data_IF_886493896736
#
_entry.id   IF_886493896736
#
_cell.length_a   1.000
_cell.length_b   1.000
_cell.length_c   1.000
_cell.angle_alpha   90.00
_cell.angle_beta   90.00
_cell.angle_gamma   90.00
#
_symmetry.space_group_name_H-M   'P 1'
#
loop_
_entity.id
_entity.type
_entity.pdbx_description
1 polymer ?
#
# COMPACT_ATOMS: atom_id res chain seq x y z
N UNK A 1 17.93 -26.38 55.62
CA UNK A 1 18.20 -26.36 53.98
C UNK A 1 17.36 -25.51 53.32
N UNK A 2 16.28 -24.85 54.05
CA UNK A 2 14.93 -23.54 53.39
C UNK A 2 16.00 -22.70 53.25
N UNK A 3 16.46 -22.01 54.06
CA UNK A 3 17.15 -20.90 54.52
C UNK A 3 18.05 -20.26 52.89
N UNK A 4 18.94 -21.25 52.22
CA UNK A 4 19.30 -21.42 51.67
C UNK A 4 18.41 -21.04 50.07
N UNK A 5 17.22 -21.74 50.21
CA UNK A 5 16.52 -21.57 48.50
C UNK A 5 15.73 -19.78 48.39
N UNK A 6 15.58 -19.53 49.64
CA UNK A 6 14.76 -18.29 49.85
C UNK A 6 16.24 -17.07 49.66
N UNK A 7 17.12 -17.26 49.74
CA UNK A 7 18.47 -16.32 49.52
C UNK A 7 18.48 -16.17 48.04
N UNK A 8 18.15 -17.32 47.46
CA UNK A 8 18.59 -17.71 45.71
C UNK A 8 17.41 -17.30 44.74
N UNK A 9 16.17 -16.58 45.77
CA UNK A 9 15.01 -16.36 45.06
C UNK A 9 15.16 -14.57 45.48
N UNK A 10 15.41 -14.12 46.45
CA UNK A 10 16.09 -13.10 46.58
C UNK A 10 17.14 -12.25 45.77
N UNK A 11 18.01 -13.23 45.28
CA UNK A 11 18.82 -12.64 44.34
C UNK A 11 18.34 -12.43 43.32
N UNK A 12 17.49 -13.53 42.49
CA UNK A 12 17.30 -13.65 41.39
C UNK A 12 16.50 -12.08 41.22
N UNK A 13 15.40 -11.76 42.02
CA UNK A 13 14.42 -10.82 41.76
C UNK A 13 15.38 -9.56 41.74
N UNK A 14 16.35 -9.62 42.13
CA UNK A 14 17.23 -8.24 42.14
C UNK A 14 17.34 -7.66 41.11
N UNK A 15 17.90 -8.66 40.30
CA UNK A 15 18.47 -8.99 38.72
C UNK A 15 17.45 -8.17 37.44
N UNK A 16 16.17 -8.89 37.79
CA UNK A 16 15.16 -8.01 37.44
C UNK A 16 14.55 -6.38 36.97
N UNK A 17 15.32 -5.67 38.20
CA UNK A 17 14.56 -4.75 38.84
C UNK A 17 15.71 -3.62 38.30
N UNK A 18 16.48 -3.91 37.31
CA UNK A 18 17.24 -3.50 37.05
C UNK A 18 17.37 -2.20 35.47
N UNK A 19 16.57 -2.86 35.14
CA UNK A 19 16.47 -2.05 33.63
C UNK A 19 15.66 -0.78 33.34
N UNK A 20 14.93 -0.12 34.90
CA UNK A 20 14.29 1.08 34.80
C UNK A 20 14.22 2.22 35.45
N UNK A 21 15.69 1.43 36.37
CA UNK A 21 16.23 3.02 37.10
C UNK A 21 17.55 3.33 36.73
N UNK A 22 18.06 3.41 36.13
CA UNK A 22 19.38 4.35 35.35
C UNK A 22 18.20 4.89 34.52
N UNK A 23 17.50 5.76 34.63
CA UNK A 23 17.16 7.13 33.93
C UNK A 23 18.32 7.87 33.13
N UNK A 24 17.67 7.55 32.07
CA UNK A 24 18.54 8.31 30.79
C UNK A 24 18.48 10.08 31.07
N UNK A 25 20.08 10.41 31.17
CA UNK A 25 19.79 11.41 31.15
C UNK A 25 19.13 12.68 30.20
N UNK A 26 18.34 13.10 30.54
CA UNK A 26 17.65 14.24 29.48
C UNK A 26 18.58 14.60 28.81
N UNK A 27 18.52 14.33 27.57
CA UNK A 27 19.48 14.71 26.23
C UNK A 27 19.38 16.03 26.25
N UNK A 28 19.74 17.73 26.72
CA UNK A 28 19.77 18.93 27.01
C UNK A 28 18.80 19.13 25.73
N UNK A 29 17.67 19.67 25.40
CA UNK A 29 16.94 19.82 24.13
C UNK A 29 17.89 21.47 23.87
N UNK A 30 18.23 21.47 22.73
CA UNK A 30 19.13 22.51 22.17
C UNK A 30 17.81 23.42 22.16
N UNK A 31 17.95 24.33 22.23
CA UNK A 31 17.14 25.69 22.05
C UNK A 31 16.73 26.05 20.99
N UNK A 32 16.20 25.73 20.16
CA UNK A 32 16.18 26.11 18.74
C UNK A 32 14.98 27.69 18.58
N UNK A 33 15.84 28.22 18.03
CA UNK A 33 16.20 29.85 17.99
C UNK A 33 15.38 29.80 16.85
N UNK A 34 14.15 30.58 17.22
CA UNK A 34 13.65 31.11 15.77
C UNK A 34 11.81 31.20 16.20
N UNK A 35 11.29 31.90 15.41
CA UNK A 35 9.89 32.14 15.65
C UNK A 35 8.93 30.44 14.85
N UNK A 36 9.31 29.41 15.15
CA UNK A 36 8.47 28.33 14.16
C UNK A 36 7.01 27.98 13.88
N UNK A 37 6.68 28.49 12.89
CA UNK A 37 5.75 28.30 12.12
C UNK A 37 5.25 26.89 11.93
N UNK A 38 4.27 25.93 12.78
CA UNK A 38 3.75 25.11 12.02
C UNK A 38 3.56 24.62 10.90
N UNK A 39 3.98 23.31 10.05
CA UNK A 39 3.47 23.32 8.56
C UNK A 39 2.17 22.57 8.79
N UNK A 40 2.20 21.46 9.93
CA UNK A 40 0.98 20.78 9.93
C UNK A 40 -0.01 21.59 10.34
N UNK A 41 -0.19 22.96 10.80
CA UNK A 41 -1.72 23.49 11.96
C UNK A 41 -2.83 23.26 10.39
N UNK A 42 -2.39 23.57 9.07
CA UNK A 42 -3.31 23.30 8.24
C UNK A 42 -3.99 21.36 8.28
N UNK A 43 -3.33 21.07 8.42
CA UNK A 43 -4.01 19.17 8.67
C UNK A 43 -4.55 19.22 9.72
N UNK A 44 -4.16 19.72 11.39
CA UNK A 44 -4.98 19.38 12.75
C UNK A 44 -6.28 20.92 12.10
N UNK A 45 -6.09 21.58 11.55
CA UNK A 45 -7.93 22.38 11.12
C UNK A 45 -9.08 21.95 10.03
N UNK A 46 -8.35 21.03 9.47
CA UNK A 46 -8.96 20.70 8.40
C UNK A 46 -8.83 21.50 6.93
N UNK A 47 -9.75 20.67 5.95
CA UNK A 47 -9.73 21.81 4.77
C UNK A 47 -10.92 22.89 5.33
N UNK A 48 -10.39 24.27 5.52
CA UNK A 48 -10.94 25.64 5.40
C UNK A 48 -11.33 25.94 4.02
N UNK A 49 -12.93 26.19 3.76
CA UNK A 49 -13.29 26.55 2.47
C UNK A 49 -12.85 28.01 2.73
N UNK A 50 -12.08 28.67 1.38
CA UNK A 50 -11.62 29.83 0.84
C UNK A 50 -13.02 30.71 0.82
N UNK A 51 -13.21 31.55 1.53
CA UNK A 51 -14.15 32.45 1.40
C UNK A 51 -14.32 33.19 0.46
N UNK A 52 -13.38 33.86 -0.23
CA UNK A 52 -13.09 34.49 -1.27
C UNK A 52 -13.80 33.19 -2.71
N UNK A 53 -13.55 31.84 -2.31
CA UNK A 53 -14.37 31.31 -3.65
C UNK A 53 -15.55 30.52 -3.21
N UNK A 54 -15.82 30.62 -1.97
CA UNK A 54 -17.23 30.06 -1.69
C UNK A 54 -18.42 30.40 -2.32
N UNK A 55 -18.42 31.68 -3.38
CA UNK A 55 -19.22 31.70 -3.70
C UNK A 55 -19.22 31.29 -5.67
N UNK A 56 -18.48 30.97 -5.64
CA UNK A 56 -17.61 30.51 -7.20
C UNK A 56 -18.33 28.87 -7.92
N UNK A 57 -18.98 29.10 -8.62
CA UNK A 57 -20.24 27.68 -8.88
C UNK A 57 -19.04 26.83 -9.55
N UNK A 58 -18.83 25.21 -9.13
CA UNK A 58 -18.12 24.59 -9.89
C UNK A 58 -18.79 23.96 -10.56
N UNK A 59 -17.98 23.67 -11.94
CA UNK A 59 -18.76 23.02 -13.05
C UNK A 59 -17.88 22.28 -13.10
N UNK A 60 -18.54 20.87 -13.10
CA UNK A 60 -17.75 19.25 -13.36
C UNK A 60 -18.14 19.04 -14.45
N UNK A 61 -16.90 18.58 -15.29
CA UNK A 61 -17.49 18.12 -17.17
C UNK A 61 -18.39 16.48 -16.56
N UNK A 62 -19.03 16.36 -17.82
CA UNK A 62 -19.98 15.35 -17.58
C UNK A 62 -19.19 13.86 -17.08
N UNK A 63 -19.68 12.81 -16.05
CA UNK A 63 -19.18 12.02 -15.79
C UNK A 63 -18.92 11.00 -16.92
N UNK A 64 -17.76 10.23 -17.47
CA UNK A 64 -17.32 9.40 -18.10
C UNK A 64 -17.35 8.10 -18.07
N UNK A 65 -17.52 7.11 -18.49
CA UNK A 65 -17.18 5.73 -18.22
C UNK A 65 -15.88 4.81 -18.66
N UNK A 66 -14.97 4.38 -17.98
CA UNK A 66 -13.78 4.31 -18.24
C UNK A 66 -13.67 2.62 -18.26
N UNK A 67 -13.51 2.10 -19.29
CA UNK A 67 -13.12 1.00 -19.94
C UNK A 67 -11.61 -0.16 -19.64
N UNK A 68 -11.14 0.75 -19.54
CA UNK A 68 -9.64 0.91 -19.59
C UNK A 68 -8.78 1.77 -18.49
N UNK A 69 -7.54 0.84 -17.16
CA UNK A 69 -7.33 1.05 -16.40
C UNK A 69 -5.57 0.54 -16.65
N UNK A 70 -5.07 1.08 -17.63
CA UNK A 70 -3.92 -0.05 -18.39
C UNK A 70 -2.48 0.07 -17.78
N UNK A 71 -2.65 0.60 -16.54
CA UNK A 71 -1.27 1.14 -15.59
C UNK A 71 -1.27 1.02 -14.37
N UNK A 72 -0.95 1.59 -13.56
CA UNK A 72 -1.18 2.17 -12.13
C UNK A 72 -1.77 3.42 -12.15
N UNK A 73 -2.65 4.11 -11.50
CA UNK A 73 -3.07 5.33 -11.61
C UNK A 73 -3.77 5.48 -13.06
N UNK A 74 -4.09 4.66 -13.79
CA UNK A 74 -5.01 4.66 -14.84
C UNK A 74 -4.30 4.59 -15.93
N UNK A 75 -4.17 5.81 -16.54
CA UNK A 75 -3.45 6.32 -18.27
C UNK A 75 -2.00 7.27 -17.80
N UNK A 76 -1.06 6.96 -18.62
CA UNK A 76 0.65 7.44 -18.64
C UNK A 76 0.22 8.85 -18.24
N UNK A 77 -0.92 9.78 -18.27
CA UNK A 77 -1.47 11.00 -17.70
C UNK A 77 -0.98 11.37 -16.47
N UNK A 78 -2.21 9.86 -16.18
CA UNK A 78 -2.64 10.18 -14.81
C UNK A 78 -4.45 11.04 -14.20
N UNK A 79 -4.44 11.80 -15.46
CA UNK A 79 -5.61 12.73 -15.48
C UNK A 79 -6.22 11.72 -15.91
N UNK A 80 -7.44 11.42 -15.43
CA UNK A 80 -8.36 10.16 -15.38
C UNK A 80 -10.39 10.94 -15.26
N UNK A 81 -9.93 12.32 -14.82
CA UNK A 81 -10.82 13.34 -14.95
C UNK A 81 -12.18 12.68 -14.07
N UNK A 82 -13.67 12.71 -14.30
CA UNK A 82 -14.74 12.57 -13.78
C UNK A 82 -15.02 11.33 -14.39
N UNK A 83 -15.24 10.20 -13.55
CA UNK A 83 -15.26 8.66 -13.92
C UNK A 83 -17.06 8.11 -13.36
N UNK A 84 -17.75 7.78 -13.97
CA UNK A 84 -19.14 7.35 -13.74
C UNK A 84 -18.84 6.23 -13.07
N UNK A 85 -19.46 5.89 -12.04
CA UNK A 85 -19.49 5.07 -10.93
C UNK A 85 -21.27 4.67 -10.57
N UNK A 86 -21.23 3.59 -10.84
CA UNK A 86 -23.06 2.82 -10.35
C UNK A 86 -23.19 3.23 -8.52
N UNK A 87 -24.31 3.27 -8.65
CA UNK A 87 -25.15 4.09 -7.58
C UNK A 87 -25.21 2.42 -6.54
N UNK A 88 -25.12 1.27 -6.57
CA UNK A 88 -24.91 -0.08 -5.85
C UNK A 88 -23.02 -0.79 -6.16
N UNK A 89 -22.77 -0.10 -5.47
CA UNK A 89 -21.35 -1.17 -5.61
C UNK A 89 -21.34 -2.05 -5.07
N UNK A 90 -21.44 -3.60 -5.32
CA UNK A 90 -21.57 -4.57 -5.27
C UNK A 90 -20.05 -5.47 -5.38
N UNK A 91 -19.70 -6.31 -4.57
CA UNK A 91 -18.50 -7.50 -5.34
C UNK A 91 -19.62 -8.71 -6.75
N UNK A 92 -18.82 -7.91 -7.95
CA UNK A 92 -19.37 -8.91 -8.63
C UNK A 92 -18.81 -10.21 -9.08
N UNK A 93 -17.26 -10.61 -8.74
CA UNK A 93 -16.44 -11.63 -8.51
C UNK A 93 -15.61 -11.71 -7.17
N UNK A 94 -14.65 -12.91 -7.40
CA UNK A 94 -13.59 -12.99 -6.38
C UNK A 94 -12.76 -14.17 -7.02
N UNK A 95 -11.43 -13.41 -7.15
CA UNK A 95 -10.60 -14.87 -7.39
C UNK A 95 -9.38 -14.48 -6.35
N UNK A 96 -8.42 -15.40 -6.30
CA UNK A 96 -7.17 -15.94 -5.57
C UNK A 96 -5.62 -15.83 -6.07
N UNK A 97 -4.95 -14.85 -5.71
CA UNK A 97 -3.49 -14.60 -6.02
C UNK A 97 -2.59 -15.31 -4.54
N UNK A 98 -1.30 -15.19 -5.06
CA UNK A 98 -0.50 -15.59 -4.08
C UNK A 98 0.02 -14.12 -3.08
N UNK A 99 -0.73 -14.18 -2.53
CA UNK A 99 -0.76 -13.26 -0.84
C UNK A 99 0.82 -12.71 -0.31
N UNK A 100 0.24 -11.15 0.39
CA UNK A 100 1.31 -11.25 1.38
C UNK A 100 1.80 -11.66 2.68
N UNK A 101 2.86 -12.00 2.77
CA UNK A 101 3.49 -12.62 4.30
C UNK A 101 3.83 -11.63 4.92
N UNK A 102 4.49 -11.88 6.10
CA UNK A 102 5.13 -11.57 7.24
C UNK A 102 6.74 -11.12 6.44
N UNK A 103 7.49 -11.62 5.11
CA UNK A 103 8.05 -11.17 4.54
C UNK A 103 8.23 -10.88 2.96
N UNK A 104 7.29 -11.18 2.57
CA UNK A 104 6.70 -10.64 1.57
C UNK A 104 5.32 -9.36 1.10
N UNK A 105 5.36 -8.92 0.37
CA UNK A 105 4.63 -8.30 0.07
C UNK A 105 3.64 -7.70 -1.08
N UNK A 106 2.45 -7.87 -1.58
CA UNK A 106 1.77 -7.50 -2.56
C UNK A 106 1.45 -6.15 -2.81
N UNK A 107 2.45 -5.77 -3.60
CA UNK A 107 2.05 -4.32 -3.79
C UNK A 107 1.78 -3.77 -5.20
N UNK A 108 1.81 -4.37 -5.99
CA UNK A 108 1.01 -4.39 -7.36
C UNK A 108 -0.08 -4.15 -7.65
N UNK A 109 -0.40 -3.32 -7.98
CA UNK A 109 -1.68 -2.53 -8.65
C UNK A 109 -2.52 -3.57 -9.52
N UNK A 110 -3.55 -4.24 -9.39
CA UNK A 110 -4.20 -4.82 -10.86
C UNK A 110 -4.27 -3.26 -11.98
N UNK A 111 -4.28 -3.87 -13.30
CA UNK A 111 -4.62 -3.19 -14.37
C UNK A 111 -6.11 -3.89 -15.02
N UNK A 112 -6.49 -3.01 -15.87
CA UNK A 112 -7.90 -3.64 -16.71
C UNK A 112 -7.53 -2.63 -18.07
N UNK A 113 -7.32 -3.53 -19.33
CA UNK A 113 -7.79 -3.67 -20.44
C UNK A 113 -8.33 -4.57 -21.23
N UNK A 114 -9.41 -3.92 -21.94
CA UNK A 114 -10.04 -4.61 -23.14
C UNK A 114 -10.79 -5.70 -22.79
N UNK A 115 -11.48 -5.63 -21.73
CA UNK A 115 -12.23 -6.64 -20.64
C UNK A 115 -11.68 -7.82 -20.45
N UNK A 116 -10.37 -7.51 -19.73
CA UNK A 116 -9.60 -8.44 -19.00
C UNK A 116 -8.92 -7.60 -17.75
N UNK A 117 -8.97 -8.40 -16.85
CA UNK A 117 -7.93 -7.77 -15.61
C UNK A 117 -6.38 -8.49 -15.44
N UNK A 118 -5.62 -7.56 -15.56
CA UNK A 118 -4.54 -8.35 -15.12
C UNK A 118 -3.81 -7.81 -13.52
N UNK A 119 -3.10 -9.13 -12.92
CA UNK A 119 -2.74 -8.74 -11.63
C UNK A 119 -1.25 -9.99 -12.09
N UNK A 120 -0.64 -9.33 -11.10
CA UNK A 120 0.81 -10.01 -11.01
C UNK A 120 1.14 -10.38 -9.39
N UNK A 121 1.46 -11.68 -8.90
CA UNK A 121 1.04 -12.27 -7.37
C UNK A 121 2.81 -12.06 -6.99
N UNK A 122 2.73 -12.08 -5.53
CA UNK A 122 4.01 -12.26 -4.74
C UNK A 122 4.97 -13.30 -5.24
N UNK A 123 4.29 -14.43 -5.95
CA UNK A 123 5.65 -15.59 -6.92
C UNK A 123 5.87 -14.77 -8.41
N UNK A 124 5.64 -14.15 -8.41
CA UNK A 124 5.86 -13.72 -9.76
C UNK A 124 5.19 -14.25 -10.51
N UNK A 125 3.81 -14.85 -10.58
CA UNK A 125 3.15 -14.94 -12.07
C UNK A 125 1.80 -13.85 -11.78
N UNK A 126 1.92 -14.00 -13.32
CA UNK A 126 0.73 -13.04 -13.99
C UNK A 126 -0.34 -13.64 -14.06
N UNK A 127 -1.34 -13.11 -13.61
CA UNK A 127 -3.07 -13.74 -14.49
C UNK A 127 -3.41 -13.04 -14.72
N UNK A 128 -4.30 -13.47 -15.52
CA UNK A 128 -5.19 -12.46 -16.81
C UNK A 128 -6.96 -12.98 -16.25
N UNK A 129 -7.71 -12.41 -15.82
CA UNK A 129 -8.78 -12.96 -15.95
C UNK A 129 -9.68 -12.21 -16.89
N UNK A 130 -10.83 -12.50 -16.89
CA UNK A 130 -12.16 -12.12 -17.95
C UNK A 130 -12.45 -11.06 -16.94
N UNK A 131 -12.66 -10.11 -16.90
CA UNK A 131 -12.97 -8.42 -16.11
C UNK A 131 -14.46 -8.54 -15.34
N UNK A 132 -15.43 -9.02 -16.35
CA UNK A 132 -16.78 -8.79 -16.37
C UNK A 132 -17.37 -10.39 -15.26
N UNK A 133 -16.49 -11.53 -15.55
CA UNK A 133 -16.90 -12.81 -14.70
C UNK A 133 -16.08 -13.30 -13.68
N UNK A 134 -14.50 -13.10 -13.89
CA UNK A 134 -13.48 -13.50 -12.77
C UNK A 134 -13.05 -14.96 -13.70
N UNK A 135 -13.03 -14.96 -14.53
CA UNK A 135 -12.76 -16.23 -15.32
C UNK A 135 -11.37 -16.45 -15.56
N UNK A 136 -10.89 -17.47 -15.27
CA UNK A 136 -9.12 -17.31 -15.51
C UNK A 136 -9.39 -17.65 -17.04
N UNK A 137 -8.00 -16.45 -17.42
CA UNK A 137 -7.61 -16.59 -19.07
C UNK A 137 -6.69 -17.37 -19.28
N UNK A 138 -5.80 -16.90 -18.60
CA UNK A 138 -4.53 -17.49 -18.65
C UNK A 138 -3.29 -16.92 -17.21
N UNK A 139 -2.09 -17.90 -17.15
CA UNK A 139 -1.65 -17.40 -15.98
C UNK A 139 -0.14 -17.98 -16.66
N UNK A 140 1.11 -16.71 -16.46
CA UNK A 140 2.45 -16.96 -17.05
C UNK A 140 3.31 -16.76 -15.60
N UNK A 141 4.28 -17.47 -15.15
CA UNK A 141 5.29 -16.93 -13.62
C UNK A 141 6.37 -16.61 -14.74
N UNK A 142 6.89 -15.22 -13.78
CA UNK A 142 7.94 -14.49 -14.63
C UNK A 142 9.26 -15.25 -13.61
N UNK A 143 10.12 -16.20 -14.07
CA UNK A 143 11.70 -16.84 -13.02
C UNK A 143 12.27 -15.57 -13.61
N UNK A 144 12.95 -15.86 -12.18
CA UNK A 144 14.37 -14.95 -11.91
C UNK A 144 14.99 -15.21 -13.38
N UNK A 145 16.06 -14.72 -13.63
CA UNK A 145 17.32 -15.22 -14.77
C UNK A 145 18.47 -15.73 -13.23
N UNK A 146 18.65 -15.10 -12.67
CA UNK A 146 19.44 -15.54 -11.61
C UNK A 146 18.89 -17.15 -10.61
N UNK A 147 18.06 -17.70 -10.51
CA UNK A 147 17.18 -18.47 -9.89
C UNK A 147 16.93 -18.52 -8.61
N UNK A 148 17.13 -16.75 -8.37
CA UNK A 148 16.54 -16.24 -7.26
C UNK A 148 15.13 -16.33 -6.76
N UNK A 149 14.96 -16.44 -5.46
CA UNK A 149 13.41 -15.76 -4.95
C UNK A 149 12.79 -15.17 -5.07
N UNK A 150 11.00 -15.79 -5.14
CA UNK A 150 10.40 -14.40 -5.75
C UNK A 150 10.75 -12.77 -4.71
N UNK A 151 10.39 -12.23 -5.40
CA UNK A 151 10.35 -10.67 -5.10
C UNK A 151 9.83 -10.27 -3.54
N UNK A 152 10.97 -9.58 -3.18
CA UNK A 152 10.01 -9.69 -1.27
C UNK A 152 9.25 -8.28 -1.75
N UNK A 153 9.14 -7.67 -2.49
CA UNK A 153 7.69 -6.53 -2.53
C UNK A 153 7.29 -6.57 -3.30
N UNK A 154 7.09 -7.59 -4.59
CA UNK A 154 6.19 -7.64 -5.72
C UNK A 154 6.70 -6.63 -6.63
N UNK A 155 6.20 -7.08 -8.02
CA UNK A 155 6.45 -6.43 -9.45
C UNK A 155 5.26 -5.27 -9.89
N UNK A 156 5.35 -5.00 -10.94
CA UNK A 156 4.01 -4.18 -11.43
C UNK A 156 3.73 -5.12 -12.22
N UNK A 157 2.43 -4.33 -13.10
CA UNK A 157 1.79 -5.01 -13.97
C UNK A 157 1.24 -3.78 -15.05
N UNK A 158 1.47 -3.37 -16.40
CA UNK A 158 1.00 -2.49 -17.57
C UNK A 158 0.50 -3.23 -18.49
N UNK A 159 -0.50 -2.75 -19.21
CA UNK A 159 -0.84 -3.07 -20.72
C UNK A 159 -0.77 -2.19 -21.43
N UNK A 160 -0.88 -2.73 -22.92
CA UNK A 160 -1.01 -1.90 -23.89
C UNK A 160 -1.43 -2.59 -25.27
N UNK A 161 -2.36 -2.26 -26.20
CA UNK A 161 -2.67 -2.89 -27.24
C UNK A 161 -2.61 -4.33 -28.02
N UNK A 162 -1.37 -4.72 -27.49
CA UNK A 162 -0.32 -5.97 -27.77
C UNK A 162 -0.24 -6.64 -27.24
N UNK A 163 0.64 -5.67 -26.07
CA UNK A 163 1.43 -6.40 -24.52
C UNK A 163 0.90 -6.41 -23.23
N UNK A 164 0.99 -7.17 -22.38
CA UNK A 164 1.40 -7.18 -20.74
C UNK A 164 3.23 -6.72 -20.54
N UNK A 165 3.13 -5.79 -20.01
CA UNK A 165 4.05 -5.80 -19.26
C UNK A 165 4.39 -6.10 -17.62
N UNK A 166 5.75 -6.73 -17.40
CA UNK A 166 4.91 -7.36 -15.75
C UNK A 166 6.43 -7.20 -15.42
N UNK A 167 7.21 -6.91 -14.05
CA UNK A 167 8.09 -7.04 -13.50
C UNK A 167 7.74 -7.57 -12.41
N UNK A 168 8.97 -8.89 -11.88
CA UNK A 168 8.96 -9.37 -10.65
C UNK A 168 9.68 -8.55 -9.27
N UNK A 169 10.25 -7.45 -9.89
CA UNK A 169 11.12 -5.83 -8.85
C UNK A 169 11.82 -7.05 -7.88
N UNK A 170 13.06 -8.43 -9.11
CA UNK A 170 14.09 -8.71 -9.03
C UNK A 170 14.98 -8.62 -10.04
#
# INVERSE_FOLDING_TARGET
MHKAKWATILALSATLAGCGVLGGKDKPVTPTLGNRTSILTRAENGAEVDKDLAGVSVILPPAVTNANWNQPGGSATKAIGHLTIGDNITRAWSARIAGSSLRVRLAAAPVVFNGRLYAIDTSGTVHAYDAASGAPVWSVTIEPDNGGSASVFGGGVSVDANRVYATNGV
#
